data_IF_594332608784
#
_entry.id   IF_594332608784
#
_cell.length_a   1.000
_cell.length_b   1.000
_cell.length_c   1.000
_cell.angle_alpha   90.00
_cell.angle_beta   90.00
_cell.angle_gamma   90.00
#
_symmetry.space_group_name_H-M   'P 1'
#
loop_
_entity.id
_entity.type
_entity.pdbx_description
1 polymer ?
#
# COMPACT_ATOMS: atom_id res chain seq x y z
N UNK A 1 -0.26 28.60 31.97
CA UNK A 1 -0.15 26.85 31.84
C UNK A 1 -0.38 25.77 32.30
N UNK A 2 -0.43 25.05 33.41
CA UNK A 2 -1.37 24.07 34.01
C UNK A 2 -2.15 23.90 33.59
N UNK A 3 -3.81 24.98 33.37
CA UNK A 3 -4.69 24.82 33.55
C UNK A 3 -4.79 24.27 31.47
N UNK A 4 -4.61 25.42 30.70
CA UNK A 4 -4.23 24.62 29.49
C UNK A 4 -3.54 23.33 29.07
N UNK A 5 -2.73 22.72 30.00
CA UNK A 5 -2.05 21.52 29.63
C UNK A 5 -3.42 20.53 30.42
N UNK A 6 -3.69 20.52 31.34
CA UNK A 6 -5.23 19.62 31.40
C UNK A 6 -6.01 19.59 30.96
N UNK A 7 -6.71 20.80 30.50
CA UNK A 7 -7.75 21.08 29.74
C UNK A 7 -7.25 20.58 28.10
N UNK A 8 -6.08 20.10 27.37
CA UNK A 8 -5.42 19.65 26.31
C UNK A 8 -6.22 18.09 26.54
N UNK A 9 -5.51 17.52 27.96
CA UNK A 9 -5.69 15.70 27.87
C UNK A 9 -6.82 15.77 28.00
N UNK A 10 -7.54 16.43 28.74
CA UNK A 10 -9.11 16.30 29.23
C UNK A 10 -9.95 16.14 27.83
N UNK A 11 -9.75 16.98 26.84
CA UNK A 11 -10.18 17.15 25.78
C UNK A 11 -10.22 16.03 24.94
N UNK A 12 -8.86 15.46 24.78
CA UNK A 12 -8.12 14.61 24.00
C UNK A 12 -8.82 13.56 24.59
N UNK A 13 -8.54 13.24 25.98
CA UNK A 13 -9.23 11.81 26.18
C UNK A 13 -10.95 11.75 26.28
N UNK A 14 -11.36 12.83 25.90
CA UNK A 14 -12.84 12.97 25.81
C UNK A 14 -13.32 12.83 24.40
N UNK A 15 -12.51 13.09 24.25
CA UNK A 15 -12.96 13.07 22.10
C UNK A 15 -12.21 12.01 21.79
N UNK A 16 -11.20 10.93 21.69
CA UNK A 16 -10.66 9.30 21.96
C UNK A 16 -11.64 8.65 22.22
N UNK A 17 -12.58 8.82 23.53
CA UNK A 17 -13.59 8.31 23.84
C UNK A 17 -14.84 8.29 22.99
N UNK A 18 -15.30 9.67 22.45
CA UNK A 18 -16.68 9.70 21.38
C UNK A 18 -15.87 8.74 20.07
N UNK A 19 -14.86 8.90 19.99
CA UNK A 19 -14.33 8.28 18.52
C UNK A 19 -14.82 6.45 18.96
N UNK A 20 -14.11 6.31 19.59
CA UNK A 20 -13.85 4.92 20.24
C UNK A 20 -15.62 4.23 20.29
N UNK A 21 -16.36 4.85 20.80
CA UNK A 21 -18.10 4.76 21.35
C UNK A 21 -18.38 4.52 19.93
N UNK A 22 -18.35 5.72 18.87
CA UNK A 22 -19.11 5.68 17.62
C UNK A 22 -18.35 4.72 16.95
N UNK A 23 -16.98 4.41 17.13
CA UNK A 23 -16.64 3.18 16.17
C UNK A 23 -17.94 1.68 16.50
N UNK A 24 -17.07 1.58 17.13
CA UNK A 24 -18.23 0.34 18.27
C UNK A 24 -19.35 0.20 17.58
N UNK A 25 -20.48 1.29 17.74
CA UNK A 25 -22.19 0.87 17.21
C UNK A 25 -21.68 1.33 16.07
N UNK A 26 -21.06 1.61 15.05
CA UNK A 26 -21.29 2.11 13.64
C UNK A 26 -20.41 1.08 12.70
N UNK A 27 -19.60 0.22 13.16
CA UNK A 27 -18.11 -0.29 12.74
C UNK A 27 -17.31 -1.51 13.25
N UNK A 28 -18.23 -1.71 14.22
CA UNK A 28 -17.85 -2.82 15.19
C UNK A 28 -16.71 -2.88 15.90
N UNK A 29 -16.20 -3.93 16.57
CA UNK A 29 -15.25 -4.15 17.73
C UNK A 29 -14.17 -4.16 17.61
N UNK A 30 -13.49 -4.71 16.45
CA UNK A 30 -12.33 -4.76 15.75
C UNK A 30 -11.89 -3.22 15.34
N UNK A 31 -12.53 -2.10 14.45
CA UNK A 31 -12.15 -1.22 14.34
C UNK A 31 -12.28 0.00 15.46
N UNK A 32 -13.30 -0.41 16.66
CA UNK A 32 -13.10 0.28 17.80
C UNK A 32 -11.61 0.15 18.81
N UNK A 33 -11.78 -0.98 18.54
CA UNK A 33 -10.02 -1.65 19.35
C UNK A 33 -8.77 -1.32 18.55
N UNK A 34 -8.80 -0.83 17.61
CA UNK A 34 -7.96 -0.40 16.20
C UNK A 34 -7.80 1.16 16.66
N UNK A 35 -9.04 2.12 16.82
CA UNK A 35 -9.23 3.11 17.19
C UNK A 35 -8.69 3.43 18.31
N UNK A 36 -8.99 2.85 19.67
CA UNK A 36 -8.44 3.07 20.86
C UNK A 36 -7.15 2.43 21.41
N UNK A 37 -6.78 1.60 20.72
CA UNK A 37 -5.21 1.90 20.52
C UNK A 37 -4.51 2.94 19.66
N UNK A 38 -4.60 3.26 18.88
CA UNK A 38 -4.16 4.26 17.71
C UNK A 38 -3.83 5.80 18.60
N UNK A 39 -5.05 6.04 19.07
CA UNK A 39 -5.84 7.02 19.29
C UNK A 39 -5.34 7.69 21.20
N UNK A 40 -5.24 6.15 21.68
CA UNK A 40 -4.19 5.94 22.79
C UNK A 40 -2.95 6.27 22.92
N UNK A 41 -2.12 5.87 22.19
CA UNK A 41 -0.54 5.90 22.21
C UNK A 41 -0.57 7.43 21.26
N UNK A 42 -1.57 8.09 20.03
CA UNK A 42 -0.61 9.24 20.23
C UNK A 42 -1.40 10.20 20.66
N UNK A 43 -2.65 10.02 21.83
CA UNK A 43 -2.63 11.18 23.12
C UNK A 43 -1.83 10.99 24.14
N UNK A 44 -1.19 9.97 24.40
CA UNK A 44 -0.01 9.89 25.36
C UNK A 44 0.65 10.75 24.56
N UNK A 45 1.30 10.20 23.67
CA UNK A 45 2.63 11.00 22.90
C UNK A 45 2.28 12.51 22.62
N UNK A 46 1.11 13.39 22.22
CA UNK A 46 1.32 14.38 22.00
C UNK A 46 0.77 14.87 23.24
N UNK A 47 0.44 14.36 24.05
CA UNK A 47 0.08 15.02 26.00
C UNK A 47 1.04 15.27 26.67
N UNK A 48 2.00 14.25 26.50
CA UNK A 48 3.93 14.23 26.80
C UNK A 48 4.70 15.30 26.48
N UNK A 49 4.16 15.96 25.10
CA UNK A 49 4.91 16.89 24.11
C UNK A 49 4.27 17.96 24.64
N UNK A 50 2.86 18.24 25.06
CA UNK A 50 2.29 19.46 24.48
C UNK A 50 3.08 20.72 25.73
N UNK A 51 3.46 20.65 26.69
CA UNK A 51 4.15 21.67 27.80
C UNK A 51 5.23 22.49 26.72
N UNK A 52 6.00 21.31 25.91
CA UNK A 52 7.27 21.90 25.18
C UNK A 52 6.70 23.32 24.14
N UNK A 53 5.21 22.97 23.36
CA UNK A 53 4.96 23.77 22.35
C UNK A 53 5.15 24.84 22.10
N UNK A 54 5.05 25.61 23.27
CA UNK A 54 4.79 27.55 23.57
C UNK A 54 4.18 28.25 22.87
N UNK A 55 4.64 29.07 21.81
CA UNK A 55 3.69 29.64 20.97
C UNK A 55 3.30 29.02 19.93
N UNK A 56 3.62 27.95 19.97
CA UNK A 56 2.68 27.27 18.55
C UNK A 56 2.06 26.17 19.22
N UNK A 57 1.31 26.36 20.35
CA UNK A 57 0.07 25.54 21.19
C UNK A 57 -0.93 25.86 20.27
N UNK A 58 -1.03 26.93 19.50
CA UNK A 58 -2.62 26.86 18.95
C UNK A 58 -2.53 26.03 18.05
N UNK A 59 -1.65 26.24 17.24
CA UNK A 59 -1.48 24.82 15.92
C UNK A 59 -1.58 23.54 16.68
N UNK A 60 -0.91 23.30 17.22
CA UNK A 60 -0.43 22.06 17.98
C UNK A 60 -1.94 21.38 18.42
N UNK A 61 -2.98 22.37 19.08
CA UNK A 61 -4.27 21.76 19.58
C UNK A 61 -5.49 21.77 18.26
N UNK A 62 -4.80 22.44 17.58
CA UNK A 62 -6.33 23.14 15.80
C UNK A 62 -5.60 21.47 15.29
N UNK A 63 -4.49 20.92 15.53
CA UNK A 63 -4.12 19.71 14.46
C UNK A 63 -4.77 18.41 15.48
N UNK A 64 -4.55 18.24 17.17
CA UNK A 64 -5.25 17.57 17.70
C UNK A 64 -6.52 17.39 17.11
N UNK A 65 -6.96 18.23 17.55
CA UNK A 65 -9.17 18.45 16.63
C UNK A 65 -9.12 18.07 15.49
N UNK A 66 -8.16 18.48 14.66
CA UNK A 66 -8.48 18.00 13.26
C UNK A 66 -7.71 16.03 13.12
N UNK A 67 -7.18 15.40 14.17
CA UNK A 67 -6.97 13.94 14.33
C UNK A 67 -8.38 13.53 14.88
N UNK A 68 -8.91 14.14 16.03
CA UNK A 68 -10.35 13.59 16.26
C UNK A 68 -11.38 13.60 15.44
N UNK A 69 -11.49 15.02 14.57
CA UNK A 69 -12.43 14.70 13.74
C UNK A 69 -12.43 14.17 12.51
N UNK A 70 -11.14 13.80 11.87
CA UNK A 70 -10.64 12.60 10.94
C UNK A 70 -11.50 11.37 11.45
N UNK A 71 -10.42 10.95 12.56
CA UNK A 71 -11.16 9.72 12.94
C UNK A 71 -13.07 9.31 13.35
N UNK A 72 -13.28 10.28 13.80
CA UNK A 72 -14.81 10.16 13.63
C UNK A 72 -15.16 9.84 12.54
N UNK A 73 -15.16 10.92 11.89
CA UNK A 73 -15.71 10.42 10.21
C UNK A 73 -15.44 9.68 9.50
N UNK A 74 -14.36 9.11 9.94
CA UNK A 74 -13.66 7.40 9.23
C UNK A 74 -15.01 6.52 10.06
N UNK A 75 -15.78 6.65 11.11
CA UNK A 75 -16.75 5.40 11.15
C UNK A 75 -17.71 5.74 10.25
N UNK A 76 -17.91 6.96 9.19
CA UNK A 76 -18.79 6.64 8.16
C UNK A 76 -17.62 6.81 6.71
N UNK A 77 -17.85 5.76 6.36
CA UNK A 77 -16.71 5.24 4.94
C UNK A 77 -17.95 6.54 3.66
N UNK A 78 -16.96 7.09 3.60
CA UNK A 78 -17.31 8.40 2.61
C UNK A 78 -16.19 9.31 1.74
N UNK A 79 -16.00 9.20 0.36
CA UNK A 79 -14.84 9.97 0.02
C UNK A 79 -15.30 11.80 0.45
N UNK A 80 -14.62 12.29 0.98
CA UNK A 80 -14.24 13.46 1.61
C UNK A 80 -14.62 14.78 0.54
N UNK A 81 -14.83 16.18 0.28
CA UNK A 81 -14.62 17.04 -0.63
C UNK A 81 -13.11 17.37 -0.47
N UNK A 82 -12.60 18.22 -1.45
CA UNK A 82 -11.63 18.51 -1.37
C UNK A 82 -11.24 19.45 -0.05
N UNK A 83 -11.90 20.01 -0.04
CA UNK A 83 -11.77 21.35 1.45
C UNK A 83 -11.46 20.42 2.83
N UNK A 84 -12.23 19.63 3.03
CA UNK A 84 -12.39 18.52 4.35
C UNK A 84 -10.82 18.03 4.13
N UNK A 85 -10.36 17.21 2.71
CA UNK A 85 -9.42 16.64 2.72
C UNK A 85 -7.99 17.26 3.20
N UNK A 86 -7.93 18.77 2.31
CA UNK A 86 -6.90 19.64 3.13
C UNK A 86 -7.08 20.27 4.32
N UNK A 87 -8.26 19.90 4.33
CA UNK A 87 -8.21 21.58 5.95
C UNK A 87 -8.03 20.27 7.27
N UNK A 88 -8.65 19.31 6.94
CA UNK A 88 -8.74 17.93 8.27
C UNK A 88 -7.95 16.31 8.11
N UNK A 89 -8.45 15.66 6.59
CA UNK A 89 -7.43 14.30 6.59
C UNK A 89 -6.42 14.85 6.62
N UNK A 90 -5.46 15.82 5.56
CA UNK A 90 -3.89 15.82 5.72
C UNK A 90 -3.02 16.05 7.07
N UNK A 91 -3.94 17.03 7.46
CA UNK A 91 -3.35 17.92 8.58
C UNK A 91 -3.35 16.70 9.72
N UNK A 92 -4.46 15.72 9.98
CA UNK A 92 -4.83 14.99 10.80
C UNK A 92 -3.38 13.93 10.93
N UNK A 93 -3.55 13.60 9.51
CA UNK A 93 -2.81 11.76 8.93
C UNK A 93 -1.24 12.31 9.46
N UNK A 94 -0.86 13.75 8.93
CA UNK A 94 0.54 14.48 9.02
C UNK A 94 0.43 14.20 10.54
N UNK A 95 -0.26 15.20 11.54
CA UNK A 95 -0.09 15.02 12.69
C UNK A 95 -0.08 13.92 13.83
N UNK A 96 -0.26 12.91 13.38
CA UNK A 96 -0.41 11.22 13.39
C UNK A 96 0.98 10.70 13.81
N UNK A 97 1.15 10.64 11.95
CA UNK A 97 2.73 10.30 11.43
C UNK A 97 3.67 11.08 12.55
N UNK A 98 3.71 12.26 12.69
CA UNK A 98 4.50 13.22 13.31
C UNK A 98 4.86 13.14 14.61
N UNK A 99 3.53 12.50 15.32
CA UNK A 99 3.81 12.15 16.96
C UNK A 99 4.23 10.71 16.76
N UNK A 100 3.81 9.96 16.41
CA UNK A 100 4.37 8.63 16.21
C UNK A 100 5.70 8.53 15.70
N UNK A 101 6.33 9.36 15.25
CA UNK A 101 7.99 9.36 15.04
C UNK A 101 8.77 10.55 16.17
N UNK A 102 7.60 10.94 16.88
CA UNK A 102 8.23 12.19 18.05
C UNK A 102 8.22 11.17 19.35
N UNK A 103 7.79 9.83 19.33
CA UNK A 103 7.67 9.14 20.63
C UNK A 103 8.98 9.01 21.35
N UNK A 104 10.66 8.62 20.50
CA UNK A 104 11.61 9.23 21.56
C UNK A 104 11.73 10.40 22.52
N UNK A 105 10.94 11.62 21.97
CA UNK A 105 11.52 12.80 22.64
C UNK A 105 10.05 12.96 23.30
N UNK A 106 8.93 12.06 23.49
CA UNK A 106 8.10 11.88 24.43
C UNK A 106 8.64 11.13 25.78
N UNK A 107 9.41 10.48 25.07
CA UNK A 107 9.74 8.96 26.67
C UNK A 107 11.18 10.49 26.95
N UNK A 108 11.82 10.85 26.59
CA UNK A 108 12.80 11.76 27.77
C UNK A 108 11.82 12.90 28.05
N UNK A 109 11.07 13.26 27.52
CA UNK A 109 10.07 14.29 28.22
C UNK A 109 9.56 13.83 29.40
N UNK A 110 8.76 12.14 29.63
CA UNK A 110 8.59 11.66 30.30
C UNK A 110 9.42 11.08 31.34
N UNK A 111 10.72 10.59 31.16
CA UNK A 111 12.11 11.05 32.27
C UNK A 111 12.50 12.22 32.78
N UNK A 112 11.83 13.06 32.55
CA UNK A 112 12.55 14.75 33.26
C UNK A 112 13.67 15.12 32.15
N UNK A 113 13.75 14.45 31.41
CA UNK A 113 14.58 15.56 30.16
C UNK A 113 14.29 16.72 29.52
N UNK A 114 14.82 17.37 28.98
CA UNK A 114 14.50 18.34 28.27
C UNK A 114 14.46 17.95 26.74
N UNK A 115 13.38 17.45 26.37
CA UNK A 115 13.16 16.81 24.98
C UNK A 115 13.90 17.88 23.64
N UNK A 116 15.20 18.00 23.61
CA UNK A 116 15.61 19.02 22.85
C UNK A 116 15.47 18.57 21.37
N UNK A 117 15.49 19.27 20.32
CA UNK A 117 15.26 19.25 18.62
C UNK A 117 13.56 18.64 18.65
N UNK A 118 12.30 18.95 19.56
CA UNK A 118 11.29 17.57 19.92
C UNK A 118 10.22 18.34 18.33
N UNK A 119 10.96 19.34 17.52
CA UNK A 119 9.94 20.17 16.53
C UNK A 119 10.47 18.96 15.12
N UNK A 120 11.59 18.26 15.48
CA UNK A 120 12.24 17.87 14.34
C UNK A 120 11.10 16.65 13.64
N UNK A 121 10.68 15.59 14.53
CA UNK A 121 9.83 14.45 14.17
C UNK A 121 8.64 14.86 13.07
N UNK A 122 8.46 16.46 13.44
CA UNK A 122 7.35 16.79 12.39
C UNK A 122 8.00 17.70 11.52
N UNK A 123 9.74 17.92 11.37
CA UNK A 123 10.23 18.36 9.86
C UNK A 123 9.98 17.16 9.18
N UNK A 124 10.80 16.17 9.79
CA UNK A 124 10.66 14.80 9.00
C UNK A 124 9.57 14.25 8.22
N UNK A 125 8.19 14.22 9.41
CA UNK A 125 6.71 13.89 9.05
C UNK A 125 6.40 14.91 7.76
N UNK A 126 7.03 15.69 7.52
CA UNK A 126 6.69 17.09 6.40
C UNK A 126 6.98 16.13 4.89
N UNK A 127 8.41 16.10 5.29
CA UNK A 127 9.31 15.37 4.16
C UNK A 127 9.05 14.31 3.71
N UNK A 128 8.10 13.45 4.48
CA UNK A 128 7.58 11.80 4.09
C UNK A 128 6.02 12.38 3.99
N UNK A 129 5.60 13.79 3.93
CA UNK A 129 4.23 14.00 3.40
C UNK A 129 4.61 14.19 1.81
N UNK A 130 5.27 14.69 1.52
CA UNK A 130 6.03 15.18 0.23
C UNK A 130 6.32 14.12 -0.62
N UNK A 131 7.15 12.95 0.38
CA UNK A 131 7.01 11.55 -0.86
C UNK A 131 6.36 10.91 -0.96
N UNK A 132 5.31 10.99 0.00
CA UNK A 132 3.76 10.16 -0.14
C UNK A 132 3.25 10.53 -1.47
N UNK A 133 3.32 12.11 -1.04
CA UNK A 133 2.49 12.82 -3.08
C UNK A 133 3.11 12.55 -4.03
N UNK A 134 4.05 11.89 -4.22
CA UNK A 134 5.01 11.61 -5.25
C UNK A 134 5.31 10.16 -5.45
N UNK A 135 5.28 9.23 -7.00
CA UNK A 135 5.91 8.32 -7.50
C UNK A 135 7.18 8.77 -8.27
N UNK A 136 7.49 7.40 -8.36
CA UNK A 136 8.83 7.17 -9.17
C UNK A 136 8.67 6.29 -10.00
N UNK A 137 8.51 6.48 -11.13
CA UNK A 137 8.25 5.56 -12.49
C UNK A 137 9.81 4.74 -12.00
N UNK A 138 9.45 3.78 -11.85
CA UNK A 138 10.74 2.14 -12.34
C UNK A 138 10.48 0.96 -13.58
N UNK A 139 11.99 1.29 -14.38
CA UNK A 139 12.22 0.60 -15.14
C UNK A 139 12.84 -0.56 -15.06
N UNK A 140 12.29 -1.82 -15.10
CA UNK A 140 12.97 -2.94 -14.36
C UNK A 140 13.21 -4.34 -15.59
N UNK A 141 13.88 -4.88 -15.91
CA UNK A 141 14.27 -5.32 -16.40
C UNK A 141 14.48 -7.34 -15.72
N UNK A 142 13.55 -8.09 -15.96
CA UNK A 142 13.42 -9.68 -15.37
C UNK A 142 14.02 -10.61 -16.71
N UNK A 143 15.17 -11.23 -16.23
CA UNK A 143 15.69 -12.48 -16.85
C UNK A 143 14.84 -13.13 -16.23
N UNK A 144 13.84 -14.39 -16.89
CA UNK A 144 13.28 -15.89 -16.45
C UNK A 144 14.60 -16.83 -17.02
N UNK A 145 15.36 -17.07 -16.39
CA UNK A 145 17.04 -17.98 -16.32
C UNK A 145 16.24 -19.08 -15.94
N UNK A 146 15.54 -19.17 -15.41
CA UNK A 146 14.90 -20.51 -14.07
C UNK A 146 16.41 -20.68 -13.57
N UNK A 147 17.08 -20.36 -12.98
CA UNK A 147 18.42 -20.30 -12.60
C UNK A 147 18.15 -20.53 -11.02
N UNK A 148 18.30 -22.16 -10.29
CA UNK A 148 17.49 -22.27 -8.90
C UNK A 148 18.16 -21.57 -7.48
N UNK A 149 17.60 -20.83 -7.09
CA UNK A 149 18.21 -19.83 -5.46
C UNK A 149 17.94 -20.45 -4.54
N UNK A 150 18.69 -20.84 -3.15
CA UNK A 150 17.99 -21.72 -2.59
C UNK A 150 17.45 -20.70 -1.11
N UNK A 151 16.32 -21.01 -0.41
CA UNK A 151 15.54 -19.62 -0.01
C UNK A 151 14.75 -18.14 -0.80
N UNK A 152 14.41 -17.99 -0.14
CA UNK A 152 13.83 -16.39 -0.39
C UNK A 152 14.75 -15.61 -0.14
N UNK A 153 15.27 -15.20 -1.52
CA UNK A 153 16.83 -14.18 -1.24
C UNK A 153 16.54 -12.85 -2.12
N UNK A 154 16.63 -11.71 -1.90
CA UNK A 154 16.97 -10.65 -2.75
C UNK A 154 17.46 -10.86 -4.05
N UNK A 155 17.01 -10.56 -5.10
CA UNK A 155 17.80 -11.06 -7.00
C UNK A 155 18.71 -9.36 -7.42
N UNK A 156 19.32 -9.77 -8.15
CA UNK A 156 20.06 -8.51 -8.68
C UNK A 156 19.28 -8.07 -9.61
N UNK A 157 19.07 -6.67 -10.08
CA UNK A 157 18.19 -6.21 -11.62
C UNK A 157 19.28 -6.92 -12.73
N UNK A 158 18.22 -7.52 -13.59
CA UNK A 158 19.04 -8.52 -14.88
C UNK A 158 19.89 -7.21 -15.92
N UNK A 159 20.24 -7.82 -16.60
CA UNK A 159 20.45 -6.85 -17.69
C UNK A 159 19.56 -6.96 -19.00
N UNK A 160 19.04 -6.12 -19.34
CA UNK A 160 18.43 -6.42 -21.08
C UNK A 160 19.14 -7.35 -21.87
N UNK A 161 18.33 -8.62 -22.41
CA UNK A 161 18.49 -9.39 -23.54
C UNK A 161 18.28 -8.92 -24.90
N UNK A 162 18.59 -9.43 -25.64
CA UNK A 162 18.21 -9.48 -27.22
C UNK A 162 16.85 -10.10 -27.50
N UNK A 163 16.42 -9.51 -27.83
CA UNK A 163 14.66 -10.03 -28.66
C UNK A 163 13.94 -9.07 -28.01
N UNK A 164 12.39 -9.24 -28.70
CA UNK A 164 11.34 -8.19 -27.76
C UNK A 164 10.68 -8.53 -26.64
N UNK A 165 10.86 -7.91 -25.18
CA UNK A 165 10.54 -8.39 -23.81
C UNK A 165 9.19 -8.77 -24.43
N UNK A 166 8.41 -9.27 -23.49
CA UNK A 166 7.29 -8.78 -22.34
C UNK A 166 7.04 -7.98 -21.95
N UNK A 167 6.26 -6.54 -21.86
CA UNK A 167 6.37 -5.60 -21.46
C UNK A 167 4.78 -5.40 -20.65
N UNK A 168 5.22 -5.59 -18.92
CA UNK A 168 4.42 -5.11 -18.21
C UNK A 168 3.84 -3.97 -17.31
N UNK A 169 3.28 -3.45 -17.04
CA UNK A 169 2.59 -2.42 -15.81
C UNK A 169 2.21 -2.74 -14.57
N UNK A 170 3.09 -2.89 -13.80
CA UNK A 170 2.24 -3.21 -12.76
C UNK A 170 1.75 -1.76 -11.66
N UNK A 171 0.34 -1.87 -11.57
CA UNK A 171 -0.23 -1.34 -10.63
C UNK A 171 -0.57 -2.00 -9.26
N UNK A 172 -0.40 -1.38 -8.20
CA UNK A 172 -0.90 -1.82 -6.87
C UNK A 172 -0.53 -0.87 -5.57
N UNK A 173 -1.95 -1.56 -4.64
CA UNK A 173 -2.04 -0.46 -3.55
C UNK A 173 -2.59 0.75 -4.05
N UNK A 174 -3.61 0.88 -4.64
CA UNK A 174 -3.75 2.59 -5.20
C UNK A 174 -4.36 2.87 -4.05
N UNK A 175 -5.02 2.29 -3.25
CA UNK A 175 -5.32 3.22 -1.94
C UNK A 175 -6.71 4.42 -2.54
N UNK A 176 -7.74 4.04 -3.22
CA UNK A 176 -8.32 5.50 -4.00
C UNK A 176 -8.72 5.58 -2.51
N UNK A 177 -8.61 6.79 -1.99
CA UNK A 177 -9.33 7.57 -0.92
C UNK A 177 -8.48 8.94 -0.57
N UNK A 178 -8.66 9.56 0.40
CA UNK A 178 -7.99 11.00 1.19
C UNK A 178 -6.90 11.64 0.09
N UNK A 179 -5.72 10.77 0.00
CA UNK A 179 -4.37 11.18 -0.36
C UNK A 179 -4.46 10.36 -2.17
N UNK A 180 -5.05 9.30 -2.56
CA UNK A 180 -5.32 9.06 -4.00
C UNK A 180 -6.34 9.72 -4.35
N UNK A 181 -6.69 10.67 -4.80
CA UNK A 181 -7.99 11.03 -5.48
C UNK A 181 -8.02 10.34 -6.87
N UNK A 182 -9.12 10.42 -7.63
CA UNK A 182 -9.90 9.67 -8.79
C UNK A 182 -9.38 10.28 -9.59
N UNK A 183 -9.22 11.68 -9.73
CA UNK A 183 -7.89 12.37 -10.68
C UNK A 183 -6.47 11.63 -10.73
N UNK A 184 -6.16 11.68 -9.55
CA UNK A 184 -4.93 10.88 -9.45
C UNK A 184 -4.70 9.19 -9.89
N UNK A 185 -5.62 8.82 -9.41
CA UNK A 185 -5.16 7.45 -10.01
C UNK A 185 -5.53 7.16 -11.40
N UNK A 186 -6.44 7.98 -11.91
CA UNK A 186 -6.79 7.87 -13.33
C UNK A 186 -5.76 8.54 -14.26
N UNK A 187 -5.10 9.41 -13.60
CA UNK A 187 -3.41 9.91 -14.38
C UNK A 187 -2.15 8.71 -14.22
N UNK A 188 -2.75 7.86 -13.46
CA UNK A 188 -1.63 6.45 -13.50
C UNK A 188 -2.24 5.70 -14.44
N UNK A 189 -3.38 5.57 -14.46
CA UNK A 189 -4.12 4.72 -15.42
C UNK A 189 -3.68 4.86 -17.15
N UNK A 190 -3.72 6.16 -17.02
CA UNK A 190 -3.23 6.90 -18.84
C UNK A 190 -2.09 7.17 -19.14
N UNK A 191 -0.84 7.03 -18.20
CA UNK A 191 0.42 6.50 -18.28
C UNK A 191 1.05 5.18 -18.27
N UNK A 192 -0.44 4.43 -17.89
CA UNK A 192 -0.16 2.81 -17.78
C UNK A 192 -0.26 2.37 -19.33
N UNK A 193 -1.58 2.59 -19.78
CA UNK A 193 -1.86 2.95 -21.49
C UNK A 193 -0.71 3.42 -21.84
N UNK A 194 -0.29 4.57 -21.53
CA UNK A 194 0.67 5.39 -23.06
C UNK A 194 2.48 4.81 -22.89
N UNK A 195 2.36 4.03 -21.94
CA UNK A 195 3.34 3.02 -22.14
C UNK A 195 3.15 1.70 -22.95
N UNK A 196 2.38 1.74 -22.99
CA UNK A 196 2.10 0.56 -24.47
C UNK A 196 2.62 -0.98 -24.32
N UNK A 197 1.79 -1.15 -22.92
CA UNK A 197 2.10 -2.63 -22.30
C UNK A 197 1.66 -3.58 -23.28
N UNK A 198 2.10 -4.70 -23.27
CA UNK A 198 1.68 -6.32 -23.42
C UNK A 198 0.21 -6.15 -22.70
N UNK A 199 0.32 -5.96 -21.19
CA UNK A 199 -0.37 -6.32 -20.17
C UNK A 199 -0.26 -5.32 -19.26
N UNK A 200 -1.65 -4.88 -18.71
CA UNK A 200 -1.66 -4.13 -17.30
C UNK A 200 -2.09 -5.45 -16.18
N UNK A 201 -1.04 -5.27 -14.85
CA UNK A 201 -1.63 -6.14 -14.16
C UNK A 201 -1.35 -5.16 -12.46
N UNK A 202 -3.43 -5.65 -12.01
CA UNK A 202 -3.17 -4.88 -10.87
C UNK A 202 -3.15 -5.64 -9.27
N UNK A 203 -2.29 -5.69 -8.62
CA UNK A 203 -2.06 -6.54 -7.59
C UNK A 203 -2.61 -6.03 -6.56
N UNK A 204 -4.33 -5.94 -6.34
CA UNK A 204 -4.76 -5.44 -5.09
C UNK A 204 -4.80 -4.39 -4.31
N UNK A 205 -5.93 -4.02 -3.46
CA UNK A 205 -5.40 -3.19 -2.39
C UNK A 205 -5.80 -1.50 -3.19
N UNK A 206 -7.59 -1.68 -4.16
CA UNK A 206 -7.53 -1.06 -4.37
C UNK A 206 -8.20 0.61 -3.63
N UNK A 207 -8.73 0.16 -2.52
CA UNK A 207 -9.68 0.89 -1.68
C UNK A 207 -9.07 0.95 -0.73
N UNK A 208 -9.39 2.72 0.09
CA UNK A 208 -9.47 2.50 1.65
C UNK A 208 -10.30 2.74 2.04
N UNK A 209 -10.70 2.57 3.28
CA UNK A 209 -12.02 2.96 4.83
C UNK A 209 -13.20 3.96 3.41
N UNK A 210 -12.22 5.03 3.35
CA UNK A 210 -13.14 6.04 2.65
C UNK A 210 -14.04 6.14 1.84
N UNK A 211 -13.30 5.10 0.32
CA UNK A 211 -14.04 4.86 -0.64
C UNK A 211 -15.16 3.49 -1.05
N UNK A 212 -14.81 2.85 0.61
CA UNK A 212 -15.48 1.65 0.21
C UNK A 212 -17.11 1.56 0.26
N UNK A 213 -17.88 2.69 0.36
CA UNK A 213 -18.98 3.33 -0.17
C UNK A 213 -19.50 4.13 -1.15
N UNK A 214 -18.46 4.17 -2.04
CA UNK A 214 -18.51 5.14 -3.35
C UNK A 214 -18.20 4.71 -4.20
N UNK A 215 -19.33 4.56 -5.14
CA UNK A 215 -19.67 3.67 -6.36
C UNK A 215 -18.93 3.35 -7.14
N UNK A 216 -19.03 4.89 -8.07
CA UNK A 216 -18.89 5.24 -9.44
C UNK A 216 -16.62 5.97 -8.97
N UNK A 217 -16.73 6.32 -8.45
CA UNK A 217 -15.39 6.60 -7.85
C UNK A 217 -14.04 5.81 -8.90
N UNK A 218 -14.21 4.57 -8.14
CA UNK A 218 -13.05 3.51 -8.88
C UNK A 218 -13.12 3.07 -10.00
N UNK A 219 -14.68 3.32 -11.30
CA UNK A 219 -14.43 3.02 -12.11
C UNK A 219 -14.41 3.86 -12.81
N UNK A 220 -14.69 5.62 -12.54
CA UNK A 220 -14.38 6.80 -13.18
C UNK A 220 -12.64 6.80 -13.06
N UNK A 221 -12.24 6.15 -12.34
CA UNK A 221 -10.29 6.35 -11.79
C UNK A 221 -9.86 5.36 -12.79
N UNK A 222 -10.17 4.04 -12.98
CA UNK A 222 -9.81 2.98 -13.82
C UNK A 222 -10.47 3.14 -15.53
N UNK A 223 -11.12 4.26 -15.92
CA UNK A 223 -11.55 4.26 -16.78
C UNK A 223 -10.61 4.21 -18.20
N UNK A 224 -9.14 4.68 -17.94
CA UNK A 224 -8.42 4.53 -19.04
C UNK A 224 -8.15 3.28 -19.50
N UNK A 225 -8.22 2.31 -18.20
CA UNK A 225 -7.80 0.75 -18.85
C UNK A 225 -8.76 0.42 -19.94
N UNK A 226 -9.55 1.02 -20.01
CA UNK A 226 -10.67 0.65 -21.54
C UNK A 226 -9.98 0.44 -22.69
N UNK A 227 -8.78 1.00 -22.93
CA UNK A 227 -8.40 1.17 -24.13
C UNK A 227 -7.52 -0.20 -23.73
N UNK A 228 -7.48 -1.11 -23.27
CA UNK A 228 -6.12 -2.17 -23.14
C UNK A 228 -7.37 -3.40 -23.77
N UNK A 229 -8.16 -3.22 -24.58
CA UNK A 229 -9.58 -4.85 -24.09
C UNK A 229 -8.69 -5.98 -23.69
N UNK A 230 -8.91 -6.58 -23.03
CA UNK A 230 -8.37 -7.96 -22.82
C UNK A 230 -6.78 -8.01 -22.24
N UNK A 231 -6.28 -7.35 -21.94
CA UNK A 231 -4.93 -6.71 -21.69
C UNK A 231 -4.73 -6.74 -20.33
N UNK A 232 -6.17 -6.21 -19.09
CA UNK A 232 -5.76 -5.86 -18.13
C UNK A 232 -6.12 -6.84 -17.23
N UNK A 233 -5.41 -7.22 -16.30
CA UNK A 233 -5.51 -8.80 -15.10
C UNK A 233 -5.72 -7.78 -13.55
N UNK A 234 -6.62 -8.72 -12.39
CA UNK A 234 -6.36 -8.12 -11.45
C UNK A 234 -6.19 -9.56 -10.41
N UNK A 235 -5.66 -9.32 -9.16
CA UNK A 235 -5.93 -10.32 -8.48
C UNK A 235 -6.70 -9.23 -7.13
N UNK A 236 -6.95 -9.88 -5.69
CA UNK A 236 -7.33 -8.91 -4.69
C UNK A 236 -6.21 -8.74 -3.63
N UNK A 237 -6.38 -7.80 -2.97
CA UNK A 237 -5.41 -7.53 -1.67
C UNK A 237 -6.23 -7.98 -0.56
N UNK A 238 -5.77 -7.62 0.33
CA UNK A 238 -6.69 -7.58 1.52
C UNK A 238 -7.77 -6.94 2.26
N UNK A 239 -7.19 -5.18 1.47
CA UNK A 239 -8.54 -4.78 1.92
C UNK A 239 -10.03 -4.76 0.70
N UNK A 240 -9.45 -5.21 -0.23
CA UNK A 240 -11.13 -5.49 -1.34
C UNK A 240 -12.22 -6.50 -0.33
N UNK A 241 -11.30 -7.65 0.29
CA UNK A 241 -12.50 -8.42 0.87
C UNK A 241 -12.90 -7.55 1.59
N UNK A 242 -13.03 -6.50 2.15
CA UNK A 242 -14.16 -5.00 2.93
C UNK A 242 -15.20 -4.94 1.70
N UNK A 243 -14.60 -4.82 0.40
CA UNK A 243 -15.45 -3.78 -0.49
C UNK A 243 -15.10 -5.36 -1.86
N UNK A 244 -15.78 -6.50 -1.59
CA UNK A 244 -15.48 -7.52 -2.62
C UNK A 244 -16.36 -6.46 -4.13
N UNK A 245 -17.73 -6.26 -3.95
CA UNK A 245 -18.64 -6.12 -4.79
C UNK A 245 -18.51 -5.02 -5.64
N UNK A 246 -17.77 -3.78 -4.97
CA UNK A 246 -17.69 -3.01 -5.31
C UNK A 246 -16.05 -2.52 -6.50
N UNK A 247 -15.24 -3.56 -5.89
CA UNK A 247 -14.08 -3.62 -6.50
C UNK A 247 -14.41 -4.83 -8.00
N UNK A 248 -15.08 -6.21 -7.78
CA UNK A 248 -15.42 -6.46 -8.91
C UNK A 248 -16.24 -5.89 -9.98
N UNK A 249 -17.10 -5.15 -9.75
CA UNK A 249 -17.96 -4.26 -10.25
C UNK A 249 -16.86 -3.36 -11.44
N UNK A 250 -16.30 -2.44 -10.58
CA UNK A 250 -15.36 -1.28 -11.21
C UNK A 250 -14.61 -2.12 -12.19
N UNK A 251 -13.73 -3.30 -11.48
CA UNK A 251 -12.68 -3.99 -12.78
C UNK A 251 -13.86 -4.60 -14.19
N UNK A 252 -14.62 -5.05 -13.58
CA UNK A 252 -15.32 -5.66 -14.75
C UNK A 252 -15.81 -4.26 -15.85
N UNK A 253 -16.51 -3.33 -14.97
CA UNK A 253 -16.81 -2.07 -16.42
C UNK A 253 -15.40 -1.50 -17.16
N UNK A 254 -14.47 -1.89 -16.43
CA UNK A 254 -13.43 -1.39 -17.58
C UNK A 254 -12.67 -2.63 -18.25
N UNK A 255 -13.44 -4.10 -18.52
CA UNK A 255 -12.87 -5.05 -18.99
C UNK A 255 -11.65 -5.77 -18.37
N UNK A 256 -11.60 -5.26 -17.19
CA UNK A 256 -10.19 -5.97 -16.51
C UNK A 256 -11.00 -7.27 -15.91
N UNK A 257 -10.31 -8.01 -15.98
CA UNK A 257 -10.80 -9.56 -15.77
C UNK A 257 -9.59 -9.56 -14.04
N UNK A 258 -10.76 -9.77 -13.14
CA UNK A 258 -10.40 -10.22 -11.87
C UNK A 258 -10.07 -11.27 -11.34
N UNK A 259 -8.87 -12.05 -11.27
CA UNK A 259 -8.57 -13.69 -10.66
C UNK A 259 -8.94 -14.14 -9.61
N UNK A 260 -9.63 -15.00 -8.98
CA UNK A 260 -9.45 -15.49 -8.03
C UNK A 260 -9.35 -17.18 -7.68
N UNK A 261 -8.39 -17.53 -7.22
CA UNK A 261 -7.49 -18.58 -7.35
C UNK A 261 -7.96 -19.11 -8.80
N UNK A 262 -8.18 -18.71 -9.99
CA UNK A 262 -8.23 -19.17 -10.91
C UNK A 262 -7.30 -18.56 -12.03
N UNK A 263 -7.12 -19.16 -13.51
CA UNK A 263 -6.23 -18.68 -14.01
C UNK A 263 -6.33 -18.53 -15.57
N UNK A 264 -5.69 -17.33 -16.60
CA UNK A 264 -6.47 -17.79 -17.64
C UNK A 264 -4.84 -17.76 -18.53
N UNK A 265 -5.36 -17.63 -19.80
CA UNK A 265 -4.11 -17.70 -20.75
C UNK A 265 -4.12 -16.55 -21.87
N UNK A 266 -3.88 -16.12 -22.24
CA UNK A 266 -3.34 -14.71 -23.27
C UNK A 266 -2.33 -14.76 -24.46
N UNK A 267 -2.71 -14.33 -25.56
CA UNK A 267 -1.63 -14.57 -26.28
C UNK A 267 -1.00 -12.89 -26.34
N UNK A 268 0.43 -12.89 -26.49
CA UNK A 268 0.86 -11.61 -26.73
C UNK A 268 2.11 -11.77 -27.83
N UNK A 269 2.28 -10.93 -28.00
CA UNK A 269 3.50 -10.57 -29.21
C UNK A 269 4.29 -11.17 -28.77
N UNK A 270 5.08 -11.31 -27.38
CA UNK A 270 5.76 -12.10 -26.86
C UNK A 270 5.87 -13.48 -26.80
N UNK A 271 4.92 -14.30 -27.27
CA UNK A 271 4.63 -15.45 -26.71
C UNK A 271 3.15 -16.03 -25.92
N UNK A 272 2.81 -16.59 -25.79
CA UNK A 272 1.61 -16.96 -24.58
C UNK A 272 1.92 -16.88 -23.39
N UNK A 273 1.46 -16.34 -22.64
CA UNK A 273 1.00 -16.08 -21.24
C UNK A 273 0.13 -16.55 -19.93
N UNK A 274 0.39 -17.21 -19.38
CA UNK A 274 -0.65 -17.73 -18.09
C UNK A 274 -0.75 -16.90 -17.29
N UNK A 275 -1.58 -16.56 -16.95
CA UNK A 275 -1.94 -15.65 -15.35
C UNK A 275 -2.69 -16.40 -14.66
N UNK A 276 -1.93 -16.29 -13.68
CA UNK A 276 -2.65 -16.96 -12.33
C UNK A 276 -2.99 -15.75 -11.14
N UNK A 277 -4.67 -15.44 -10.41
CA UNK A 277 -4.60 -14.94 -9.64
C UNK A 277 -5.23 -15.33 -8.58
N UNK A 278 -4.20 -15.36 -7.47
CA UNK A 278 -4.28 -16.07 -6.16
C UNK A 278 -5.15 -14.80 -5.53
N UNK A 279 -5.75 -15.56 -4.59
CA UNK A 279 -6.90 -14.75 -3.52
C UNK A 279 -5.90 -14.35 -2.58
N UNK A 280 -6.21 -13.63 -1.35
CA UNK A 280 -5.53 -13.22 -0.36
C UNK A 280 -6.29 -14.17 0.93
N UNK A 281 -5.25 -15.09 1.52
CA UNK A 281 -5.58 -15.84 2.18
C UNK A 281 -4.44 -15.85 3.75
N UNK A 282 -4.93 -15.67 5.10
CA UNK A 282 -4.33 -15.51 5.90
C UNK A 282 -3.79 -16.73 6.69
N UNK A 283 -5.08 -17.78 6.31
CA UNK A 283 -4.51 -19.15 6.64
C UNK A 283 -4.38 -20.35 5.95
N UNK A 284 -4.11 -21.10 6.10
CA UNK A 284 -3.41 -22.91 5.28
C UNK A 284 -2.92 -22.12 3.50
N UNK A 285 -2.29 -21.15 3.97
CA UNK A 285 -1.81 -20.83 2.81
C UNK A 285 -1.10 -21.87 1.64
N UNK A 286 -0.28 -22.61 1.96
CA UNK A 286 0.42 -23.85 1.43
C UNK A 286 -0.42 -24.78 0.79
N UNK A 287 -1.39 -25.19 1.36
CA UNK A 287 -2.23 -25.86 0.73
C UNK A 287 -3.31 -25.31 0.18
N UNK A 288 -3.39 -24.44 -0.11
CA UNK A 288 -4.81 -23.61 -0.62
C UNK A 288 -3.87 -22.97 -2.24
N UNK A 289 -2.52 -22.41 -2.39
CA UNK A 289 -2.00 -22.24 -3.04
C UNK A 289 -1.24 -23.32 -4.01
N UNK A 290 -1.15 -24.66 -3.65
CA UNK A 290 -1.15 -25.82 -3.79
C UNK A 290 -2.07 -26.11 -4.71
N UNK A 291 -3.21 -26.19 -4.50
CA UNK A 291 -4.70 -26.61 -4.41
C UNK A 291 -4.93 -26.00 -5.72
N UNK A 292 -4.24 -24.44 -5.93
CA UNK A 292 -4.84 -23.47 -7.24
C UNK A 292 -4.46 -23.87 -8.35
N UNK A 293 -2.99 -24.15 -8.06
CA UNK A 293 -1.88 -24.73 -9.08
C UNK A 293 -2.50 -26.03 -9.85
N UNK A 294 -2.66 -27.14 -8.80
CA UNK A 294 -3.39 -28.26 -9.55
C UNK A 294 -4.78 -28.17 -10.39
N UNK A 295 -5.66 -27.30 -9.70
CA UNK A 295 -6.39 -26.80 -10.40
C UNK A 295 -6.18 -26.49 -11.60
N UNK A 296 -5.44 -25.21 -11.78
CA UNK A 296 -4.42 -24.57 -13.21
C UNK A 296 -3.24 -24.96 -13.27
N UNK A 297 -3.58 -26.18 -14.40
CA UNK A 297 -1.69 -26.66 -14.60
C UNK A 297 -1.20 -25.72 -15.58
N UNK A 298 0.31 -25.53 -15.38
CA UNK A 298 1.12 -25.21 -16.86
C UNK A 298 0.27 -25.26 -17.45
N UNK A 299 0.34 -24.29 -18.61
CA UNK A 299 -0.02 -24.27 -19.76
C UNK A 299 1.06 -24.14 -20.45
N UNK A 300 1.29 -25.28 -21.34
CA UNK A 300 2.52 -25.66 -22.43
C UNK A 300 3.07 -24.64 -23.20
N UNK A 301 4.26 -24.32 -23.03
CA UNK A 301 5.08 -23.24 -23.64
C UNK A 301 4.56 -21.72 -23.18
N UNK A 302 3.59 -21.38 -22.29
CA UNK A 302 3.17 -20.25 -21.70
C UNK A 302 3.96 -19.86 -20.84
N UNK A 303 5.00 -18.56 -20.44
CA UNK A 303 5.22 -17.90 -19.56
C UNK A 303 4.12 -17.65 -18.18
N UNK A 304 4.45 -18.32 -17.28
CA UNK A 304 3.32 -18.05 -16.01
C UNK A 304 3.73 -17.28 -15.10
N UNK A 305 2.96 -16.30 -14.83
CA UNK A 305 3.03 -14.96 -14.28
C UNK A 305 1.71 -15.09 -13.12
N UNK A 306 2.35 -15.19 -12.05
CA UNK A 306 1.09 -15.29 -10.50
C UNK A 306 0.60 -13.63 -10.03
N UNK A 307 -0.13 -13.36 -10.25
CA UNK A 307 -0.72 -12.35 -9.35
C UNK A 307 -0.55 -12.67 -7.80
N UNK A 308 -0.09 -12.39 -6.82
CA UNK A 308 0.27 -12.64 -5.57
C UNK A 308 -0.12 -11.17 -4.40
N UNK A 309 -0.91 -10.69 -4.05
CA UNK A 309 -1.06 -9.85 -3.34
C UNK A 309 0.44 -9.75 -2.11
N UNK A 310 -0.08 -10.44 -1.72
CA UNK A 310 1.06 -10.52 -0.18
C UNK A 310 2.24 -11.86 -0.51
N UNK A 311 3.95 -10.76 -0.84
CA UNK A 311 4.92 -11.22 -0.69
C UNK A 311 5.19 -11.88 0.27
N UNK A 312 4.69 -12.05 0.98
CA UNK A 312 5.48 -13.12 2.56
C UNK A 312 4.44 -14.22 2.20
N UNK A 313 3.45 -14.68 1.23
CA UNK A 313 2.72 -15.47 1.08
C UNK A 313 3.85 -16.33 -0.19
N UNK A 314 5.00 -15.93 -0.83
CA UNK A 314 5.70 -16.54 -1.75
C UNK A 314 6.26 -17.78 -1.34
N UNK A 315 6.38 -17.91 -0.41
CA UNK A 315 7.07 -19.03 0.36
C UNK A 315 6.40 -20.08 0.46
N UNK A 316 5.09 -19.91 0.27
CA UNK A 316 3.99 -21.08 0.31
C UNK A 316 3.56 -21.25 -0.62
N UNK A 317 4.28 -20.84 -2.17
CA UNK A 317 3.99 -21.38 -3.59
C UNK A 317 4.30 -22.02 -3.91
N UNK A 318 4.35 -23.61 -4.68
CA UNK A 318 4.73 -24.45 -5.19
C UNK A 318 5.76 -24.06 -5.61
N UNK A 319 7.29 -24.44 -5.36
CA UNK A 319 8.47 -24.48 -6.38
C UNK A 319 8.45 -24.75 -7.78
N UNK A 320 8.58 -23.64 -8.72
CA UNK A 320 8.90 -23.76 -9.90
C UNK A 320 6.95 -23.50 -10.38
N UNK A 321 6.05 -22.79 -9.91
CA UNK A 321 4.86 -22.38 -9.88
C UNK A 321 4.53 -21.06 -10.47
N UNK A 322 5.28 -20.14 -10.29
CA UNK A 322 5.95 -18.77 -10.99
C UNK A 322 6.67 -18.22 -11.57
N UNK A 323 6.88 -18.49 -13.02
CA UNK A 323 8.06 -17.35 -13.70
C UNK A 323 8.30 -16.35 -13.15
N UNK A 324 7.25 -15.75 -13.07
CA UNK A 324 7.31 -14.27 -12.27
C UNK A 324 6.25 -14.12 -11.72
N UNK A 325 6.22 -14.02 -10.29
CA UNK A 325 5.48 -13.45 -9.13
C UNK A 325 5.22 -12.13 -9.18
N UNK A 326 4.27 -11.51 -9.19
CA UNK A 326 4.05 -10.02 -8.46
C UNK A 326 3.09 -9.47 -7.35
N UNK A 327 3.56 -9.36 -6.71
CA UNK A 327 3.07 -8.44 -5.74
C UNK A 327 3.17 -7.09 -5.21
N UNK A 328 2.33 -6.79 -4.08
CA UNK A 328 2.22 -5.10 -3.41
C UNK A 328 2.16 -5.63 -2.00
N UNK A 329 1.26 -4.89 -1.18
CA UNK A 329 0.91 -5.27 0.14
C UNK A 329 1.85 -4.55 1.15
N UNK A 330 2.89 -4.60 0.57
CA UNK A 330 4.58 -4.10 2.01
C UNK A 330 4.57 -2.49 1.77
N UNK A 331 3.68 -1.81 0.92
CA UNK A 331 4.33 -0.48 0.98
C UNK A 331 5.78 -0.31 0.39
N UNK A 332 6.89 -1.10 0.61
CA UNK A 332 8.03 -0.96 0.46
C UNK A 332 8.53 -0.95 1.66
N UNK A 333 7.84 -0.93 3.29
CA UNK A 333 7.90 -0.86 4.74
C UNK A 333 7.52 0.60 4.83
N UNK A 334 7.87 1.62 3.71
CA UNK A 334 7.52 2.69 3.59
C UNK A 334 8.71 3.99 4.73
N UNK A 335 9.73 3.27 5.20
CA UNK A 335 10.51 3.80 5.71
C UNK A 335 11.85 2.98 5.25
N UNK A 336 12.96 3.77 5.32
CA UNK A 336 14.18 3.26 4.56
C UNK A 336 15.13 4.06 3.91
N UNK A 337 15.83 3.45 3.38
CA UNK A 337 16.95 4.40 2.24
C UNK A 337 17.11 4.19 1.17
N UNK A 338 15.94 3.71 0.45
CA UNK A 338 15.80 2.98 -1.07
C UNK A 338 16.18 4.34 -1.55
N UNK A 339 15.48 5.32 -1.81
CA UNK A 339 15.86 6.33 -2.25
C UNK A 339 17.79 7.01 -2.16
N UNK A 340 18.19 6.52 -1.57
CA UNK A 340 19.63 6.68 -1.43
C UNK A 340 20.57 5.54 -1.77
N UNK A 341 19.95 4.61 -2.48
CA UNK A 341 20.31 3.09 -3.77
C UNK A 341 20.48 2.46 -2.15
N UNK A 342 20.24 2.25 -0.70
CA UNK A 342 20.37 0.78 0.28
C UNK A 342 19.18 0.56 -0.24
N UNK A 343 19.82 -1.05 0.15
CA UNK A 343 18.49 -2.02 -0.35
C UNK A 343 17.74 -2.42 0.91
N UNK A 344 18.17 -1.78 1.88
CA UNK A 344 17.19 -2.18 3.24
C UNK A 344 15.69 -1.28 3.45
N UNK A 345 14.79 -2.03 4.09
CA UNK A 345 13.93 -0.57 4.56
C UNK A 345 13.35 -1.14 6.10
N UNK A 346 13.16 -0.36 6.67
CA UNK A 346 12.62 -0.81 8.55
C UNK A 346 11.53 -2.00 8.35
N UNK A 347 10.85 -2.13 7.82
CA UNK A 347 9.81 -3.34 7.54
C UNK A 347 10.90 -4.58 7.89
N UNK A 348 11.81 -4.70 6.82
CA UNK A 348 12.59 -6.03 7.03
C UNK A 348 13.57 -6.12 8.72
N UNK A 349 13.42 -4.97 9.82
CA UNK A 349 14.08 -4.69 10.82
C UNK A 349 12.95 -6.42 11.81
N UNK A 350 11.41 -6.25 11.21
CA UNK A 350 10.25 -6.79 12.24
C UNK A 350 9.88 -7.34 11.71
N UNK A 351 10.11 -8.00 10.49
CA UNK A 351 9.22 -9.30 9.21
C UNK A 351 10.44 -9.67 8.46
N UNK A 352 9.91 -10.82 8.76
CA UNK A 352 11.15 -11.68 7.45
C UNK A 352 10.19 -11.97 6.18
N UNK A 353 9.95 -11.08 5.59
CA UNK A 353 9.14 -11.12 4.17
C UNK A 353 9.93 -10.07 2.93
N UNK A 354 10.03 -10.60 1.73
CA UNK A 354 9.92 -9.32 0.94
C UNK A 354 9.86 -8.14 0.63
N UNK A 355 10.24 -6.99 0.98
CA UNK A 355 9.79 -5.92 0.87
C UNK A 355 9.77 -4.61 -0.04
N UNK A 356 10.34 -5.13 -1.26
CA UNK A 356 10.76 -4.68 -2.40
C UNK A 356 11.62 -4.61 -3.40
N UNK A 357 10.89 -4.54 -4.57
CA UNK A 357 12.17 -5.01 -5.97
C UNK A 357 12.13 -6.30 -6.59
N UNK A 358 13.13 -7.18 -6.69
CA UNK A 358 13.38 -8.28 -6.72
C UNK A 358 13.77 -9.19 -6.03
N UNK A 359 13.42 -10.56 -6.41
CA UNK A 359 13.76 -11.43 -5.65
C UNK A 359 13.52 -13.02 -5.91
N UNK A 360 13.96 -13.89 -5.36
CA UNK A 360 14.17 -15.27 -5.97
C UNK A 360 13.87 -16.58 -4.87
N UNK A 361 13.11 -17.62 -5.81
CA UNK A 361 13.41 -19.14 -4.53
C UNK A 361 13.00 -20.03 -5.69
N UNK A 362 14.27 -20.80 -5.58
CA UNK A 362 14.03 -21.97 -6.82
C UNK A 362 14.29 -21.25 -7.90
N UNK A 363 13.45 -21.89 -8.88
CA UNK A 363 13.40 -21.31 -10.31
C UNK A 363 12.81 -19.52 -10.48
N UNK A 364 11.52 -19.66 -9.34
CA UNK A 364 10.89 -18.74 -9.50
C UNK A 364 11.44 -17.01 -8.96
N UNK A 365 10.61 -16.06 -9.75
CA UNK A 365 11.03 -14.68 -9.34
C UNK A 365 9.83 -14.06 -8.85
N UNK A 366 9.93 -12.92 -7.87
CA UNK A 366 9.02 -12.07 -7.18
C UNK A 366 9.48 -10.52 -7.46
N UNK A 367 8.72 -9.90 -8.23
CA UNK A 367 8.78 -8.86 -7.99
C UNK A 367 7.86 -8.14 -6.91
N UNK A 368 8.07 -6.90 -6.15
CA UNK A 368 7.39 -6.44 -4.89
C UNK A 368 7.29 -5.14 -5.48
N UNK A 369 6.17 -4.75 -5.81
CA UNK A 369 5.61 -3.45 -5.73
C UNK A 369 6.02 -2.30 -4.59
N UNK A 370 6.25 -0.90 -4.85
CA UNK A 370 6.16 -0.47 -3.25
C UNK A 370 4.94 0.16 -2.94
N UNK A 371 3.81 -0.30 -4.64
CA UNK A 371 2.39 0.67 -3.81
C UNK A 371 2.19 2.39 -4.83
N UNK A 372 1.28 2.42 -5.42
CA UNK A 372 1.32 3.18 -6.24
C UNK A 372 0.90 4.36 -5.24
N UNK A 373 -0.07 3.94 -4.34
CA UNK A 373 -0.98 5.09 -3.17
C UNK A 373 0.02 4.64 -2.07
N UNK A 374 -0.78 5.17 -0.93
CA UNK A 374 -0.85 4.46 -0.04
C UNK A 374 -1.64 4.56 1.15
N UNK A 375 -1.50 3.14 2.15
CA UNK A 375 -2.37 3.06 3.40
C UNK A 375 -2.16 3.73 4.78
N UNK A 376 -2.91 4.19 5.21
CA UNK A 376 -2.86 4.56 6.69
C UNK A 376 -1.98 5.99 6.91
N UNK A 377 -0.94 6.30 7.42
CA UNK A 377 -0.22 8.01 7.52
C UNK A 377 0.70 8.11 6.27
N UNK A 378 0.64 9.38 5.59
CA UNK A 378 1.04 9.56 4.19
C UNK A 378 2.66 10.29 4.45
N UNK A 379 3.28 9.07 5.10
CA UNK A 379 4.55 8.99 5.60
C UNK A 379 5.73 8.10 4.73
N UNK A 380 6.01 8.19 4.03
CA UNK A 380 7.17 7.79 2.86
C UNK A 380 8.58 8.39 3.18
N UNK A 381 9.61 8.10 4.11
CA UNK A 381 10.70 8.74 4.45
C UNK A 381 11.23 7.75 3.41
N UNK A 382 12.21 8.05 2.03
CA UNK A 382 13.16 6.90 1.29
C UNK A 382 12.97 5.97 0.53
N UNK A 383 11.45 5.76 0.95
CA UNK A 383 10.97 4.58 0.10
C UNK A 383 9.77 5.48 -0.88
N UNK A 384 10.32 5.73 -1.93
CA UNK A 384 8.93 6.93 -3.14
C UNK A 384 7.76 5.34 -3.27
N UNK A 385 6.78 6.03 -3.52
CA UNK A 385 5.36 5.41 -4.48
C UNK A 385 6.24 4.78 -5.63
N UNK A 386 5.31 4.01 -6.53
CA UNK A 386 5.89 3.74 -7.58
C UNK A 386 5.17 3.64 -8.52
N UNK A 387 5.41 3.64 -9.91
CA UNK A 387 4.65 3.59 -11.31
C UNK A 387 5.99 1.90 -11.84
N UNK A 388 5.48 0.91 -12.10
CA UNK A 388 6.50 0.06 -12.38
C UNK A 388 6.09 -0.13 -13.54
N UNK A 389 7.19 -0.73 -14.88
CA UNK A 389 7.18 -0.85 -16.17
C UNK A 389 8.57 -2.27 -16.10
N UNK A 390 8.34 -3.62 -16.46
CA UNK A 390 8.69 -4.76 -16.29
C UNK A 390 8.92 -5.02 -17.65
N UNK A 391 10.05 -5.39 -17.96
CA UNK A 391 10.44 -5.90 -19.18
C UNK A 391 10.67 -7.81 -19.31
N UNK A 392 10.07 -8.34 -19.18
CA UNK A 392 10.54 -9.61 -19.22
C UNK A 392 11.15 -10.49 -20.41
N UNK A 393 11.83 -10.91 -20.01
CA UNK A 393 12.94 -11.68 -20.85
C UNK A 393 13.24 -12.87 -20.91
N UNK A 394 12.33 -13.90 -21.70
CA UNK A 394 12.61 -15.14 -22.03
C UNK A 394 14.24 -15.65 -22.00
N UNK A 395 14.72 -16.66 -21.47
CA UNK A 395 15.91 -17.00 -21.44
C UNK A 395 16.27 -17.94 -22.40
#
# INVERSE_FOLDING_TARGET
MPSVIASFWIASIAAAIVVVVTAQRRRGAFYARFAAVLLGIHTLIAGGLVRHTGALFPVYAALQVAVFVHFFMLTAPRMRPLAYRLLVSLPASYFVAATFLAFPWAIAAACGLRPLGFWIPYAIAGVGLIQSLTARREEVDVVIDRASVDGVRRHPRSQPREGRPLTLVQLSDTHLGPFMSVARLRGFCERAVAAEPDLVLLTGDFLTMESQETHAHLEDALAPLRALPGRVFACRGNHDHEAPQLVARALASVGAKLLVDEATVVETEAGPVQIVGMDFHVTRREERMAAVCAENPRAPGALRLVLLHDPGAFRHLPEGEGDLVLAGHTHGGQLGLVSLGAMGTVLRLFADMPDHGLWARGPDRLYVHRGTGHYGFPLRLGVPAEESVLRVHRA
#
